data_IF_327283985937
#
_entry.id   IF_327283985937
#
_cell.length_a   1.000
_cell.length_b   1.000
_cell.length_c   1.000
_cell.angle_alpha   90.00
_cell.angle_beta   90.00
_cell.angle_gamma   90.00
#
_symmetry.space_group_name_H-M   'P 1'
#
loop_
_entity.id
_entity.type
_entity.pdbx_description
1 polymer ?
#
# COMPACT_ATOMS: atom_id res chain seq x y z
N UNK A 1 -26.76 -2.25 -1.22
CA UNK A 1 -26.18 -1.63 -1.81
C UNK A 1 -25.41 -2.15 -2.94
N UNK A 2 -25.78 -2.08 -3.96
CA UNK A 2 -24.84 -2.56 -5.92
C UNK A 2 -23.53 -1.95 -5.62
N UNK A 3 -22.54 -2.34 -4.97
CA UNK A 3 -21.09 -1.50 -5.74
C UNK A 3 -21.04 -1.83 -7.33
N UNK A 4 -20.59 -0.78 -7.69
CA UNK A 4 -20.52 -0.41 -8.82
C UNK A 4 -18.95 -1.07 -9.12
N UNK A 5 -18.91 -1.85 -10.13
CA UNK A 5 -17.38 -2.36 -10.27
C UNK A 5 -16.52 -1.71 -10.84
N UNK A 6 -16.80 -0.52 -11.66
CA UNK A 6 -16.16 0.82 -11.89
C UNK A 6 -15.93 1.69 -11.18
N UNK A 7 -16.45 1.79 -10.07
CA UNK A 7 -16.15 2.83 -8.87
C UNK A 7 -15.26 2.35 -7.77
N UNK A 8 -15.61 0.54 -7.71
CA UNK A 8 -14.38 0.08 -6.84
C UNK A 8 -13.07 -0.18 -7.77
N UNK A 9 -13.03 -0.30 -8.92
CA UNK A 9 -11.63 0.32 -9.74
C UNK A 9 -10.82 1.24 -9.57
N UNK A 10 -11.85 1.79 -9.65
CA UNK A 10 -11.46 3.66 -9.27
C UNK A 10 -10.43 3.83 -7.75
N UNK A 11 -11.71 3.41 -6.78
CA UNK A 11 -10.99 3.70 -5.42
C UNK A 11 -9.75 2.88 -4.79
N UNK A 12 -9.61 1.45 -5.56
CA UNK A 12 -8.31 0.58 -5.35
C UNK A 12 -7.14 1.24 -6.38
N UNK A 13 -7.48 1.78 -7.52
CA UNK A 13 -6.49 2.62 -8.04
C UNK A 13 -5.81 3.66 -7.27
N UNK A 14 -6.57 4.39 -6.50
CA UNK A 14 -6.20 5.80 -6.14
C UNK A 14 -6.23 5.52 -4.87
N UNK A 15 -6.10 4.38 -3.73
CA UNK A 15 -6.14 4.37 -2.95
C UNK A 15 -4.16 3.27 -2.86
N UNK A 16 -4.39 2.73 -4.11
CA UNK A 16 -2.86 2.61 -4.40
C UNK A 16 -2.15 3.24 -4.74
N UNK A 17 -2.02 3.89 -5.89
CA UNK A 17 -1.28 5.51 -5.56
C UNK A 17 -1.09 6.59 -4.52
N UNK A 18 -1.97 6.60 -3.29
CA UNK A 18 -1.70 7.01 -1.89
C UNK A 18 -0.57 6.22 -1.34
N UNK A 19 -0.80 4.50 -1.39
CA UNK A 19 -0.07 3.52 -0.72
C UNK A 19 1.68 3.54 -0.72
N UNK A 20 1.66 3.94 -2.35
CA UNK A 20 2.69 3.99 -3.02
C UNK A 20 3.50 5.25 -2.61
N UNK A 21 3.02 6.23 -2.21
CA UNK A 21 3.71 7.84 -1.99
C UNK A 21 3.82 7.57 -0.36
N UNK A 22 3.11 7.03 0.59
CA UNK A 22 3.47 6.80 1.65
C UNK A 22 4.54 5.89 1.82
N UNK A 23 4.83 4.78 1.30
CA UNK A 23 5.49 4.26 1.15
C UNK A 23 7.32 4.68 1.07
N UNK A 24 6.98 5.42 0.23
CA UNK A 24 8.18 6.03 -0.50
C UNK A 24 8.69 7.02 0.80
N UNK A 25 7.69 8.00 1.21
CA UNK A 25 7.91 8.70 2.57
C UNK A 25 8.61 7.88 3.33
N UNK A 26 8.06 6.53 3.75
CA UNK A 26 8.52 6.02 4.83
C UNK A 26 9.87 5.38 4.11
N UNK A 27 10.00 5.07 3.55
CA UNK A 27 11.14 4.30 3.26
C UNK A 27 12.45 5.68 3.11
N UNK A 28 11.82 6.47 2.95
CA UNK A 28 13.17 7.68 2.88
C UNK A 28 13.02 8.18 4.56
N UNK A 29 12.54 7.89 4.96
CA UNK A 29 12.84 8.59 6.54
C UNK A 29 13.57 7.55 6.96
N UNK A 30 12.93 6.20 6.64
CA UNK A 30 13.77 4.98 7.59
C UNK A 30 15.76 5.20 7.07
N UNK A 31 15.50 5.35 5.62
CA UNK A 31 17.03 5.40 5.33
C UNK A 31 17.66 6.64 5.66
N UNK A 32 16.80 8.07 5.44
CA UNK A 32 17.53 9.27 6.35
C UNK A 32 17.96 8.63 7.85
N UNK A 33 17.71 7.88 8.66
CA UNK A 33 17.51 8.12 9.97
C UNK A 33 18.73 7.04 10.05
N UNK A 34 19.17 5.80 9.32
CA UNK A 34 19.89 4.97 9.26
C UNK A 34 21.24 5.39 8.56
N UNK A 35 21.31 6.39 7.74
CA UNK A 35 22.48 7.26 7.26
C UNK A 35 23.04 8.11 7.55
N UNK A 36 22.09 9.63 8.14
CA UNK A 36 22.26 10.59 8.84
C UNK A 36 22.67 10.42 10.22
N UNK A 37 22.33 9.32 11.12
CA UNK A 37 21.82 9.00 12.55
C UNK A 37 21.46 10.19 13.31
N UNK A 38 20.40 11.10 12.33
CA UNK A 38 19.99 12.43 12.82
C UNK A 38 19.35 12.10 14.17
N UNK A 39 20.19 12.76 15.45
CA UNK A 39 19.95 12.75 16.33
C UNK A 39 18.90 13.78 17.36
N UNK A 40 18.05 13.83 16.43
CA UNK A 40 17.15 15.31 16.44
C UNK A 40 15.96 14.45 17.65
N UNK A 41 15.75 13.50 18.42
CA UNK A 41 14.92 12.86 19.31
C UNK A 41 16.12 12.30 20.21
N UNK A 42 15.61 12.32 21.51
CA UNK A 42 16.32 11.62 22.77
C UNK A 42 16.14 9.91 22.38
N UNK A 43 17.00 8.81 22.80
CA UNK A 43 16.91 7.39 22.39
C UNK A 43 15.70 6.70 22.64
N UNK A 44 14.49 7.35 23.67
CA UNK A 44 13.52 6.89 24.51
C UNK A 44 12.10 7.37 23.27
N UNK A 45 12.49 8.23 22.76
CA UNK A 45 11.33 9.12 21.73
C UNK A 45 11.93 8.27 20.51
N UNK A 46 13.13 8.42 20.44
CA UNK A 46 13.86 7.41 18.81
C UNK A 46 13.04 5.81 18.63
N UNK A 47 13.18 5.30 20.09
CA UNK A 47 12.34 3.76 19.94
C UNK A 47 11.17 3.99 20.11
N UNK A 48 10.45 4.65 20.40
CA UNK A 48 9.08 4.72 20.50
C UNK A 48 8.37 5.06 18.99
N UNK A 49 9.19 5.78 18.21
CA UNK A 49 8.86 6.57 16.60
C UNK A 49 9.09 5.18 15.87
N UNK A 50 10.05 4.37 16.38
CA UNK A 50 10.65 3.52 15.23
C UNK A 50 9.62 2.24 15.74
N UNK A 51 9.16 1.97 16.92
CA UNK A 51 7.72 0.68 17.06
C UNK A 51 6.62 1.68 16.13
N UNK A 52 6.60 2.98 16.27
CA UNK A 52 5.09 3.28 15.19
C UNK A 52 5.31 3.55 14.07
N UNK A 53 6.51 3.72 13.36
CA UNK A 53 6.76 3.55 12.19
C UNK A 53 6.43 2.08 11.62
N UNK A 54 7.23 1.48 12.16
CA UNK A 54 7.24 -0.57 12.22
C UNK A 54 5.87 -0.80 12.27
N UNK A 55 4.93 -0.38 12.61
CA UNK A 55 3.47 -0.56 12.72
C UNK A 55 2.95 -0.14 11.63
N UNK A 56 2.94 1.45 11.32
CA UNK A 56 2.08 1.83 9.91
C UNK A 56 2.63 1.62 8.81
N UNK A 57 3.83 0.91 8.76
CA UNK A 57 4.65 0.67 7.45
C UNK A 57 4.47 -0.68 7.14
N UNK A 58 3.98 -1.32 8.10
CA UNK A 58 3.69 -2.75 8.01
C UNK A 58 1.76 -3.02 7.31
N UNK A 59 1.01 -2.03 8.20
CA UNK A 59 -0.22 -2.02 7.53
C UNK A 59 -0.50 -1.15 5.85
N UNK A 60 0.74 -0.44 5.96
CA UNK A 60 1.24 0.11 4.74
C UNK A 60 0.95 -1.13 3.13
N UNK A 61 2.04 -2.01 4.27
CA UNK A 61 2.64 -3.19 3.22
C UNK A 61 1.05 -4.14 3.13
N UNK A 62 0.04 -4.50 4.11
CA UNK A 62 -0.72 -5.44 4.06
C UNK A 62 -1.55 -4.48 3.18
N UNK A 63 -2.17 -3.13 3.19
CA UNK A 63 -3.59 -2.40 2.07
C UNK A 63 -2.40 -2.65 0.70
N UNK A 64 -1.13 -2.76 0.50
CA UNK A 64 -0.70 -2.77 -0.95
C UNK A 64 -1.27 -3.82 -1.28
N UNK A 65 -0.65 -5.21 -0.57
CA UNK A 65 -1.02 -6.60 -0.89
C UNK A 65 -2.65 -6.67 -1.22
N UNK A 66 -3.44 -5.89 -0.44
CA UNK A 66 -4.85 -6.18 -0.70
C UNK A 66 -5.37 -5.36 -2.03
N UNK A 67 -4.47 -4.39 -2.57
CA UNK A 67 -4.52 -3.34 -3.93
C UNK A 67 -4.52 -4.67 -5.05
N UNK A 68 -3.13 -5.61 -5.11
CA UNK A 68 -2.65 -6.55 -5.57
C UNK A 68 -3.91 -7.47 -6.04
N UNK A 69 -3.56 -8.01 -4.99
CA UNK A 69 -5.34 -8.72 -4.70
C UNK A 69 -6.29 -8.98 -5.17
N UNK A 70 -7.01 -7.67 -5.18
CA UNK A 70 -7.95 -6.96 -6.10
C UNK A 70 -7.56 -6.36 -7.71
N UNK A 71 -6.85 -6.27 -8.05
CA UNK A 71 -6.23 -5.97 -9.26
C UNK A 71 -6.26 -7.44 -10.06
N UNK A 72 -5.53 -8.40 -9.56
CA UNK A 72 -5.64 -9.39 -10.05
C UNK A 72 -6.90 -10.33 -10.06
N UNK A 73 -8.12 -10.26 -9.13
CA UNK A 73 -9.17 -10.79 -9.19
C UNK A 73 -9.90 -10.08 -10.28
N UNK A 74 -9.82 -8.84 -10.54
CA UNK A 74 -10.85 -8.31 -11.48
C UNK A 74 -9.84 -8.69 -12.91
N UNK A 75 -8.95 -8.80 -13.00
CA UNK A 75 -8.13 -9.20 -14.10
C UNK A 75 -8.37 -10.54 -14.18
N UNK A 76 -8.56 -11.49 -13.42
CA UNK A 76 -8.87 -13.19 -14.05
C UNK A 76 -10.22 -13.12 -14.26
N UNK A 77 -11.50 -12.25 -13.63
CA UNK A 77 -12.83 -11.90 -14.04
C UNK A 77 -12.62 -11.42 -15.62
N UNK A 78 -12.08 -10.86 -15.76
CA UNK A 78 -12.23 -10.24 -16.86
C UNK A 78 -11.66 -11.32 -18.41
N UNK A 79 -10.41 -11.67 -18.25
CA UNK A 79 -10.23 -13.06 -18.77
C UNK A 79 -11.44 -14.24 -19.20
N UNK A 80 -11.63 -14.73 -17.77
CA UNK A 80 -12.71 -15.85 -17.78
C UNK A 80 -14.11 -15.28 -18.85
N UNK A 81 -14.19 -14.14 -19.22
CA UNK A 81 -15.91 -13.04 -19.51
C UNK A 81 -14.79 -13.65 -21.20
N UNK A 82 -13.89 -13.22 -21.11
CA UNK A 82 -13.42 -12.95 -23.11
C UNK A 82 -13.05 -14.12 -23.03
N UNK A 83 -12.65 -15.85 -22.71
CA UNK A 83 -12.67 -16.62 -23.50
C UNK A 83 -14.34 -17.15 -23.62
N UNK A 84 -15.24 -17.36 -22.43
CA UNK A 84 -16.46 -17.52 -23.05
C UNK A 84 -17.49 -16.63 -24.30
N UNK A 85 -16.57 -16.09 -24.69
CA UNK A 85 -17.19 -15.28 -25.83
C UNK A 85 -16.63 -15.28 -27.03
N UNK A 86 -14.93 -16.32 -26.84
CA UNK A 86 -14.50 -16.95 -27.99
C UNK A 86 -14.98 -18.53 -28.28
N UNK A 87 -15.65 -18.89 -27.36
CA UNK A 87 -16.09 -20.37 -27.03
C UNK A 87 -17.89 -20.47 -27.98
#
# INVERSE_FOLDING_TARGET
MKIDKRSLEGVTISTGLVTIVLMIIFASFAFADLVFEWDLFSEEIQRGLGVIMFFLGSIVIACFLLNIMVNLSIMSSKMENQTKKIS
#
